data_IF_333842826973
#
_entry.id   IF_333842826973
#
_cell.length_a   1.000
_cell.length_b   1.000
_cell.length_c   1.000
_cell.angle_alpha   90.00
_cell.angle_beta   90.00
_cell.angle_gamma   90.00
#
_symmetry.space_group_name_H-M   'P 1'
#
loop_
_entity.id
_entity.type
_entity.pdbx_description
1 polymer ?
2 polymer ?
3 non-polymer ?
4 non-polymer ?
5 water ?
#
# COMPACT_ATOMS: atom_id res chain seq x y z
N UNK A 5 -14.76 21.24 33.49
CA UNK A 5 -15.21 21.96 32.30
C UNK A 5 -14.01 22.50 31.54
N UNK A 6 -13.94 22.19 30.24
CA UNK A 6 -12.77 22.49 29.39
C UNK A 6 -11.53 21.73 29.88
N UNK A 7 -11.71 20.47 30.26
CA UNK A 7 -10.60 19.65 30.71
C UNK A 7 -9.84 19.06 29.51
N UNK A 8 -8.53 18.96 29.64
CA UNK A 8 -7.71 18.42 28.55
C UNK A 8 -6.56 17.63 29.13
N UNK A 9 -6.04 16.71 28.32
CA UNK A 9 -4.77 16.03 28.59
C UNK A 9 -3.81 16.33 27.44
N UNK A 10 -2.53 16.52 27.79
CA UNK A 10 -1.45 16.66 26.83
C UNK A 10 -0.82 15.30 26.58
N UNK A 11 -0.53 15.01 25.32
CA UNK A 11 0.17 13.79 24.95
C UNK A 11 1.26 14.14 23.94
N UNK A 12 2.38 13.44 24.04
CA UNK A 12 3.51 13.71 23.16
C UNK A 12 3.35 12.93 21.86
N UNK A 13 3.59 13.60 20.74
CA UNK A 13 3.66 12.95 19.44
C UNK A 13 5.03 13.25 18.85
N UNK A 14 5.74 12.20 18.45
CA UNK A 14 7.07 12.28 17.86
C UNK A 14 6.97 11.79 16.41
N UNK A 15 7.31 12.66 15.46
CA UNK A 15 7.51 12.26 14.07
C UNK A 15 9.01 12.16 13.86
N UNK A 16 9.47 11.03 13.31
CA UNK A 16 10.89 10.85 13.07
C UNK A 16 11.14 10.16 11.75
N UNK A 17 12.42 10.05 11.41
CA UNK A 17 12.77 9.18 10.28
C UNK A 17 14.16 8.58 10.46
N UNK A 18 14.33 7.41 9.87
CA UNK A 18 15.61 6.72 9.74
C UNK A 18 15.85 6.55 8.26
N UNK A 19 17.08 6.17 7.91
CA UNK A 19 17.35 5.86 6.52
C UNK A 19 18.62 5.03 6.43
N UNK A 20 18.84 4.45 5.26
CA UNK A 20 20.12 3.80 4.97
C UNK A 20 20.48 4.07 3.52
N UNK A 21 21.78 4.20 3.28
CA UNK A 21 22.30 4.38 1.93
C UNK A 21 22.20 3.07 1.16
N UNK A 22 21.87 3.18 -0.12
CA UNK A 22 21.80 2.04 -1.03
C UNK A 22 22.95 2.13 -2.01
N UNK A 23 23.98 1.28 -1.91
CA UNK A 23 25.09 1.34 -2.86
C UNK A 23 24.62 1.09 -4.28
N UNK A 24 25.41 1.54 -5.28
CA UNK A 24 24.95 1.44 -6.68
C UNK A 24 24.58 0.03 -7.12
N UNK A 25 25.31 -0.98 -6.63
CA UNK A 25 25.03 -2.33 -7.09
C UNK A 25 23.72 -2.88 -6.55
N UNK A 26 23.03 -2.17 -5.66
CA UNK A 26 21.74 -2.62 -5.14
C UNK A 26 20.60 -1.71 -5.55
N UNK A 27 20.81 -0.86 -6.55
CA UNK A 27 19.79 0.07 -7.01
C UNK A 27 19.01 -0.49 -8.19
N UNK A 28 17.70 -0.26 -8.18
CA UNK A 28 16.83 -0.63 -9.29
C UNK A 28 17.18 0.19 -10.53
N UNK A 29 17.06 -0.43 -11.70
CA UNK A 29 17.38 0.28 -12.93
C UNK A 29 16.46 1.47 -13.11
N UNK A 30 17.07 2.62 -13.43
CA UNK A 30 16.34 3.86 -13.68
C UNK A 30 15.46 4.28 -12.50
N UNK A 31 15.85 3.90 -11.29
CA UNK A 31 15.46 4.61 -10.08
C UNK A 31 16.69 5.37 -9.59
N UNK A 32 16.59 6.69 -9.56
CA UNK A 32 17.71 7.49 -9.09
C UNK A 32 17.83 7.50 -7.57
N UNK A 33 17.05 6.69 -6.86
CA UNK A 33 17.05 6.71 -5.40
C UNK A 33 18.38 6.22 -4.86
N UNK A 34 18.92 6.98 -3.92
CA UNK A 34 20.15 6.62 -3.25
C UNK A 34 19.92 6.08 -1.85
N UNK A 35 18.71 6.17 -1.32
CA UNK A 35 18.43 5.79 0.05
C UNK A 35 17.10 5.06 0.14
N UNK A 36 16.98 4.27 1.20
CA UNK A 36 15.72 3.77 1.69
C UNK A 36 15.45 4.46 3.03
N UNK A 37 14.30 5.11 3.16
CA UNK A 37 13.99 5.84 4.38
C UNK A 37 12.65 5.38 4.92
N UNK A 38 12.43 5.65 6.21
CA UNK A 38 11.14 5.39 6.83
C UNK A 38 10.81 6.53 7.78
N UNK A 39 9.63 7.11 7.61
CA UNK A 39 9.08 8.10 8.52
C UNK A 39 8.15 7.39 9.48
N UNK A 40 8.26 7.70 10.77
CA UNK A 40 7.38 7.09 11.77
C UNK A 40 6.71 8.16 12.62
N UNK A 41 5.51 7.84 13.09
CA UNK A 41 4.79 8.63 14.08
C UNK A 41 4.60 7.75 15.31
N UNK A 42 5.13 8.19 16.44
CA UNK A 42 5.09 7.41 17.67
C UNK A 42 4.78 8.33 18.83
N UNK A 43 4.59 7.72 20.00
CA UNK A 43 4.45 8.45 21.25
C UNK A 43 5.76 8.46 22.00
N UNK A 44 5.77 9.19 23.12
CA UNK A 44 6.94 9.18 23.96
C UNK A 44 7.11 7.80 24.59
N UNK A 45 8.35 7.49 25.00
CA UNK A 45 8.54 6.21 25.67
C UNK A 45 7.86 6.16 27.03
N UNK A 46 7.60 7.32 27.65
CA UNK A 46 7.05 7.39 28.99
C UNK A 46 5.52 7.43 29.06
N UNK A 47 4.82 7.31 27.94
CA UNK A 47 3.37 7.47 27.91
C UNK A 47 2.74 6.26 27.27
N UNK A 48 1.41 6.11 27.36
CA UNK A 48 0.77 4.97 26.69
C UNK A 48 0.82 5.10 25.18
N UNK A 49 0.67 3.96 24.50
CA UNK A 49 0.74 3.91 23.05
C UNK A 49 -0.28 4.87 22.42
N UNK A 50 0.13 5.54 21.35
CA UNK A 50 -0.73 6.55 20.71
C UNK A 50 -1.90 5.93 19.96
N UNK A 51 -1.88 4.62 19.73
CA UNK A 51 -3.02 3.95 19.10
C UNK A 51 -4.30 4.19 19.90
N UNK A 52 -4.19 4.40 21.21
CA UNK A 52 -5.36 4.65 22.03
C UNK A 52 -6.12 5.91 21.61
N UNK A 53 -5.42 6.90 21.04
CA UNK A 53 -6.10 8.14 20.69
C UNK A 53 -5.94 8.58 19.23
N UNK A 54 -5.02 7.99 18.47
CA UNK A 54 -4.85 8.35 17.06
C UNK A 54 -5.67 7.42 16.18
N UNK A 55 -6.57 8.02 15.38
CA UNK A 55 -7.34 7.26 14.39
C UNK A 55 -6.48 6.84 13.21
N UNK A 56 -5.91 7.81 12.48
CA UNK A 56 -5.20 7.56 11.24
C UNK A 56 -4.18 8.68 11.00
N UNK A 57 -3.26 8.45 10.05
CA UNK A 57 -2.20 9.39 9.70
C UNK A 57 -2.13 9.51 8.18
N UNK A 58 -2.15 10.75 7.68
CA UNK A 58 -1.86 11.04 6.28
C UNK A 58 -0.44 11.57 6.14
N UNK A 59 0.32 10.98 5.23
CA UNK A 59 1.65 11.46 4.86
C UNK A 59 1.56 12.15 3.50
N UNK A 60 1.83 13.47 3.49
CA UNK A 60 1.92 14.21 2.24
C UNK A 60 3.40 14.32 1.83
N UNK A 61 3.72 13.80 0.64
CA UNK A 61 5.08 13.71 0.15
C UNK A 61 5.32 14.75 -0.95
N UNK A 62 6.60 14.94 -1.26
CA UNK A 62 6.99 15.83 -2.34
C UNK A 62 6.39 15.36 -3.66
N UNK A 63 6.07 16.29 -4.56
CA UNK A 63 5.33 15.91 -5.79
C UNK A 63 6.09 14.94 -6.69
N UNK A 64 7.40 14.79 -6.53
CA UNK A 64 8.13 13.80 -7.29
C UNK A 64 7.57 12.40 -7.07
N UNK A 65 6.84 12.19 -5.97
CA UNK A 65 6.21 10.91 -5.64
C UNK A 65 4.82 10.75 -6.23
N UNK A 66 4.29 11.74 -6.95
CA UNK A 66 3.00 11.58 -7.60
C UNK A 66 3.05 10.36 -8.53
N UNK A 67 1.94 9.61 -8.68
CA UNK A 67 0.61 9.79 -8.12
C UNK A 67 0.42 9.25 -6.71
N UNK A 68 1.50 8.74 -6.13
CA UNK A 68 1.49 8.18 -4.78
C UNK A 68 2.04 9.14 -3.73
N UNK A 69 1.69 10.43 -3.79
CA UNK A 69 2.22 11.44 -2.88
C UNK A 69 1.37 11.66 -1.64
N UNK A 70 0.21 11.01 -1.55
CA UNK A 70 -0.64 11.06 -0.36
C UNK A 70 -0.87 9.63 0.06
N UNK A 71 -0.40 9.28 1.26
CA UNK A 71 -0.48 7.90 1.73
C UNK A 71 -1.19 7.91 3.07
N UNK A 72 -2.27 7.15 3.16
CA UNK A 72 -3.06 7.01 4.38
C UNK A 72 -2.66 5.72 5.09
N UNK A 73 -2.40 5.81 6.38
CA UNK A 73 -2.14 4.65 7.22
C UNK A 73 -3.13 4.68 8.38
N UNK A 74 -4.03 3.69 8.45
CA UNK A 74 -5.10 3.70 9.45
C UNK A 74 -4.75 2.90 10.71
N UNK A 75 -3.86 1.91 10.64
CA UNK A 75 -3.51 1.15 11.84
C UNK A 75 -2.04 1.34 12.20
N UNK A 76 -1.69 1.20 13.48
CA UNK A 76 -0.29 1.19 13.85
C UNK A 76 0.41 -0.02 13.29
N UNK A 77 1.74 0.03 13.09
CA UNK A 77 2.55 1.24 13.30
C UNK A 77 2.29 2.26 12.23
N UNK A 78 2.30 3.54 12.60
CA UNK A 78 2.18 4.62 11.62
C UNK A 78 3.58 4.89 11.08
N UNK A 79 4.00 4.02 10.15
CA UNK A 79 5.28 4.04 9.48
C UNK A 79 5.03 4.20 7.98
N UNK A 80 5.98 4.84 7.29
CA UNK A 80 5.94 4.89 5.83
C UNK A 80 7.35 4.69 5.29
N UNK A 81 7.56 3.63 4.50
CA UNK A 81 8.89 3.33 3.96
C UNK A 81 8.88 3.55 2.44
N UNK A 82 9.89 4.28 1.96
CA UNK A 82 10.05 4.62 0.55
C UNK A 82 11.54 4.66 0.24
N UNK A 83 11.86 4.55 -1.04
CA UNK A 83 13.20 4.85 -1.53
C UNK A 83 13.22 6.27 -2.08
N UNK A 84 14.39 6.90 -2.01
CA UNK A 84 14.49 8.25 -2.54
C UNK A 84 15.93 8.73 -2.60
N UNK A 85 16.11 9.91 -3.20
CA UNK A 85 17.40 10.58 -3.26
C UNK A 85 17.42 11.92 -2.54
N UNK A 86 16.27 12.49 -2.20
CA UNK A 86 16.20 13.87 -1.75
C UNK A 86 15.53 14.05 -0.41
N UNK A 87 16.03 15.04 0.32
CA UNK A 87 15.39 15.49 1.53
C UNK A 87 14.33 16.53 1.18
N UNK A 88 13.23 16.53 1.93
CA UNK A 88 12.13 17.46 1.70
C UNK A 88 11.26 17.48 2.95
N UNK A 89 10.43 18.50 3.12
CA UNK A 89 9.53 18.54 4.28
C UNK A 89 8.35 17.60 4.08
N UNK A 90 8.25 16.60 4.95
CA UNK A 90 7.13 15.68 4.97
C UNK A 90 6.02 16.30 5.82
N UNK A 91 4.84 16.44 5.26
CA UNK A 91 3.69 16.89 6.04
C UNK A 91 2.95 15.68 6.57
N UNK A 92 2.90 15.56 7.89
CA UNK A 92 2.22 14.45 8.55
C UNK A 92 0.95 15.01 9.18
N UNK A 93 -0.20 14.48 8.79
CA UNK A 93 -1.48 14.96 9.32
C UNK A 93 -2.06 13.87 10.21
N UNK A 94 -2.16 14.16 11.51
CA UNK A 94 -2.62 13.19 12.50
C UNK A 94 -4.12 13.40 12.73
N UNK A 95 -4.91 12.34 12.57
CA UNK A 95 -6.35 12.37 12.83
C UNK A 95 -6.65 11.54 14.08
N UNK A 96 -7.50 12.09 14.96
CA UNK A 96 -7.75 11.48 16.26
C UNK A 96 -9.10 10.73 16.27
N UNK A 97 -9.16 9.68 17.08
CA UNK A 97 -10.38 8.88 17.21
C UNK A 97 -11.56 9.74 17.68
N UNK A 98 -11.33 10.54 18.73
CA UNK A 98 -12.38 11.40 19.28
C UNK A 98 -12.58 12.62 18.37
N UNK A 99 -13.78 12.75 17.80
CA UNK A 99 -14.11 13.84 16.89
C UNK A 99 -13.86 15.22 17.49
N UNK A 100 -13.87 15.34 18.82
CA UNK A 100 -13.63 16.62 19.47
C UNK A 100 -12.19 17.11 19.32
N UNK A 101 -11.26 16.27 18.91
CA UNK A 101 -9.87 16.65 18.74
C UNK A 101 -9.60 16.89 17.26
N UNK A 102 -9.41 18.15 16.88
CA UNK A 102 -9.17 18.47 15.48
C UNK A 102 -7.82 17.92 15.04
N UNK A 103 -7.74 17.59 13.75
CA UNK A 103 -6.51 17.13 13.11
C UNK A 103 -5.41 18.17 13.26
N UNK A 104 -4.16 17.71 13.30
CA UNK A 104 -3.01 18.61 13.32
C UNK A 104 -2.03 18.22 12.20
N UNK A 105 -1.40 19.23 11.62
CA UNK A 105 -0.32 19.02 10.66
C UNK A 105 1.01 19.17 11.38
N UNK A 106 1.93 18.23 11.16
CA UNK A 106 3.30 18.31 11.64
C UNK A 106 4.21 18.24 10.43
N UNK A 107 5.09 19.21 10.29
CA UNK A 107 6.07 19.23 9.20
C UNK A 107 7.37 18.64 9.72
N UNK A 108 7.81 17.55 9.11
CA UNK A 108 9.06 16.88 9.49
C UNK A 108 10.05 16.98 8.34
N UNK A 109 11.21 17.57 8.62
CA UNK A 109 12.26 17.69 7.60
C UNK A 109 13.00 16.36 7.51
N UNK A 110 12.76 15.63 6.44
CA UNK A 110 13.42 14.34 6.22
C UNK A 110 14.93 14.50 6.21
N UNK A 111 15.62 13.71 7.02
CA UNK A 111 17.09 13.76 7.08
C UNK A 111 17.63 12.42 6.63
N UNK A 112 18.46 12.42 5.59
CA UNK A 112 18.97 11.17 5.00
C UNK A 112 20.40 10.87 5.47
N UNK A 113 20.72 9.57 5.50
CA UNK A 113 22.01 9.12 6.01
C UNK A 113 23.16 9.70 5.21
N UNK A 114 24.23 10.12 5.90
CA UNK A 114 25.44 10.56 5.24
C UNK A 114 26.65 9.74 5.63
N UNK A 115 26.49 8.70 6.44
CA UNK A 115 27.59 7.77 6.69
C UNK A 115 27.87 6.88 5.47
N UNK A 116 26.82 6.56 4.70
CA UNK A 116 26.94 5.78 3.47
C UNK A 116 27.53 4.39 3.74
N UNK A 117 27.32 3.86 4.94
CA UNK A 117 27.76 2.51 5.27
C UNK A 117 26.79 1.45 4.77
N UNK A 118 25.58 1.82 4.37
CA UNK A 118 24.54 0.85 4.12
C UNK A 118 23.80 0.40 5.36
N UNK A 119 24.27 0.79 6.53
CA UNK A 119 23.55 0.58 7.77
C UNK A 119 22.52 1.69 8.01
N UNK A 120 21.45 1.33 8.71
CA UNK A 120 20.39 2.25 9.06
C UNK A 120 20.88 3.24 10.12
N UNK A 121 20.64 4.55 9.89
CA UNK A 121 20.96 5.55 10.91
C UNK A 121 19.74 6.42 11.21
N UNK A 122 19.74 6.98 12.41
CA UNK A 122 18.66 7.86 12.84
C UNK A 122 18.82 9.21 12.17
N UNK A 123 17.75 9.73 11.57
CA UNK A 123 17.85 10.99 10.85
C UNK A 123 17.47 12.20 11.69
N UNK A 124 16.21 12.25 12.14
CA UNK A 124 15.72 13.44 12.82
C UNK A 124 14.43 13.07 13.54
N UNK A 125 14.07 13.88 14.54
CA UNK A 125 12.78 13.74 15.19
C UNK A 125 12.19 15.12 15.43
N UNK A 126 10.87 15.21 15.25
CA UNK A 126 10.10 16.44 15.41
C UNK A 126 9.05 16.16 16.46
N UNK A 127 9.10 16.87 17.59
CA UNK A 127 8.26 16.58 18.75
C UNK A 127 7.22 17.68 18.91
N UNK A 128 5.95 17.29 19.07
CA UNK A 128 4.87 18.22 19.37
C UNK A 128 4.05 17.68 20.54
N UNK A 129 3.49 18.60 21.33
CA UNK A 129 2.44 18.26 22.28
C UNK A 129 1.09 18.50 21.64
N UNK A 130 0.15 17.58 21.86
CA UNK A 130 -1.21 17.75 21.38
C UNK A 130 -2.16 17.79 22.58
N UNK A 131 -3.35 18.33 22.35
CA UNK A 131 -4.38 18.50 23.37
C UNK A 131 -5.55 17.57 23.07
N UNK A 132 -5.89 16.70 24.01
CA UNK A 132 -7.03 15.79 23.87
C UNK A 132 -8.09 16.16 24.90
N UNK A 133 -9.30 16.45 24.44
CA UNK A 133 -10.42 16.71 25.33
C UNK A 133 -10.62 15.53 26.28
N UNK A 134 -10.91 15.85 27.55
CA UNK A 134 -11.24 14.83 28.55
C UNK A 134 -12.56 15.11 29.26
N UNK B 1 33.25 -20.62 -10.96
CA UNK B 1 34.36 -19.69 -10.81
C UNK B 1 33.84 -18.34 -10.35
N UNK B 2 32.79 -18.39 -9.52
CA UNK B 2 32.13 -17.21 -8.97
C UNK B 2 31.17 -17.67 -7.87
N UNK B 3 31.21 -17.02 -6.71
CA UNK B 3 30.32 -17.38 -5.60
C UNK B 3 28.91 -16.91 -5.90
N UNK B 4 27.96 -17.84 -5.86
CA UNK B 4 26.56 -17.50 -6.07
C UNK B 4 25.88 -17.23 -4.73
N UNK B 5 24.91 -16.32 -4.74
CA UNK B 5 24.14 -16.03 -3.55
C UNK B 5 22.80 -16.75 -3.59
N UNK B 6 22.39 -17.28 -2.45
CA UNK B 6 21.01 -17.72 -2.31
C UNK B 6 20.24 -16.73 -1.45
N UNK B 7 20.49 -15.45 -1.66
CA UNK B 7 19.86 -14.39 -0.91
C UNK B 7 18.53 -14.01 -1.54
N UNK B 8 17.53 -13.77 -0.70
CA UNK B 8 16.19 -13.44 -1.14
C UNK B 8 15.60 -12.44 -0.15
N UNK B 9 14.63 -11.66 -0.61
CA UNK B 9 13.79 -10.89 0.29
C UNK B 9 12.34 -11.36 0.10
N UNK B 10 11.61 -11.45 1.20
CA UNK B 10 10.19 -11.78 1.15
C UNK B 10 9.39 -10.49 1.01
N UNK B 11 8.39 -10.52 0.13
CA UNK B 11 7.44 -9.43 -0.02
C UNK B 11 6.04 -10.01 0.07
N UNK B 12 5.13 -9.27 0.70
CA UNK B 12 3.76 -9.72 0.79
C UNK B 12 2.98 -9.19 -0.40
N UNK B 13 2.25 -10.09 -1.07
CA UNK B 13 1.37 -9.76 -2.18
C UNK B 13 -0.05 -10.07 -1.76
N UNK B 14 -0.95 -9.11 -1.98
CA UNK B 14 -2.36 -9.24 -1.63
C UNK B 14 -3.16 -9.25 -2.92
N UNK B 15 -3.94 -10.29 -3.13
CA UNK B 15 -4.96 -10.28 -4.18
C UNK B 15 -6.30 -10.15 -3.47
N UNK B 16 -7.06 -9.10 -3.79
CA UNK B 16 -8.34 -8.87 -3.16
C UNK B 16 -9.42 -8.51 -4.15
N UNK B 17 -10.66 -8.46 -3.67
CA UNK B 17 -11.70 -7.91 -4.53
C UNK B 17 -12.74 -7.16 -3.73
N UNK B 18 -13.32 -6.15 -4.37
CA UNK B 18 -14.47 -5.43 -3.88
C UNK B 18 -15.58 -5.62 -4.90
N UNK B 19 -16.79 -5.21 -4.53
CA UNK B 19 -17.89 -5.27 -5.48
C UNK B 19 -19.04 -4.39 -5.01
N UNK B 20 -19.96 -4.10 -5.91
CA UNK B 20 -21.20 -3.44 -5.51
C UNK B 20 -22.36 -4.07 -6.24
N UNK B 21 -23.50 -4.12 -5.55
CA UNK B 21 -24.74 -4.54 -6.18
C UNK B 21 -25.21 -3.47 -7.14
N UNK B 22 -25.74 -3.88 -8.29
CA UNK B 22 -26.33 -2.98 -9.26
C UNK B 22 -27.86 -3.16 -9.17
N UNK B 23 -28.58 -2.21 -8.61
CA UNK B 23 -30.03 -2.37 -8.43
C UNK B 23 -30.72 -2.48 -9.78
N UNK B 24 -31.91 -3.10 -9.83
CA UNK B 24 -32.57 -3.35 -11.12
C UNK B 24 -32.83 -2.10 -11.94
N UNK B 25 -33.17 -0.98 -11.30
CA UNK B 25 -33.34 0.28 -12.01
C UNK B 25 -32.08 0.77 -12.69
N UNK B 26 -30.96 0.04 -12.63
CA UNK B 26 -29.74 0.46 -13.30
C UNK B 26 -29.25 -0.58 -14.29
N UNK B 27 -30.16 -1.41 -14.82
CA UNK B 27 -29.86 -2.40 -15.84
C UNK B 27 -31.18 -2.92 -16.41
N UNK B 28 -31.16 -3.31 -17.69
CA UNK B 28 -32.37 -3.80 -18.34
C UNK B 28 -32.79 -5.13 -17.72
N UNK B 29 -34.09 -5.43 -17.82
CA UNK B 29 -34.65 -6.61 -17.17
C UNK B 29 -34.17 -7.90 -17.84
N UNK B 30 -33.23 -7.80 -18.77
CA UNK B 30 -32.61 -8.96 -19.36
C UNK B 30 -31.10 -9.02 -19.10
N UNK B 31 -30.52 -8.03 -18.42
CA UNK B 31 -29.12 -8.09 -18.03
C UNK B 31 -29.00 -8.92 -16.75
N UNK B 32 -28.34 -10.06 -16.85
CA UNK B 32 -28.19 -10.97 -15.73
C UNK B 32 -27.10 -10.57 -14.76
N UNK B 33 -26.31 -9.54 -15.06
CA UNK B 33 -25.19 -9.15 -14.22
C UNK B 33 -25.70 -8.31 -13.06
N UNK B 34 -25.70 -8.89 -11.87
CA UNK B 34 -26.19 -8.22 -10.68
C UNK B 34 -25.12 -7.38 -9.98
N UNK B 35 -23.85 -7.51 -10.36
CA UNK B 35 -22.78 -6.88 -9.60
C UNK B 35 -21.76 -6.26 -10.55
N UNK B 36 -21.06 -5.26 -10.04
CA UNK B 36 -19.81 -4.79 -10.61
C UNK B 36 -18.71 -5.10 -9.60
N UNK B 37 -17.66 -5.79 -10.03
CA UNK B 37 -16.58 -6.14 -9.13
C UNK B 37 -15.24 -5.68 -9.67
N UNK B 38 -14.27 -5.55 -8.77
CA UNK B 38 -12.89 -5.26 -9.16
C UNK B 38 -11.95 -6.14 -8.35
N UNK B 39 -11.05 -6.82 -9.03
CA UNK B 39 -9.98 -7.59 -8.41
C UNK B 39 -8.72 -6.74 -8.50
N UNK B 40 -7.97 -6.64 -7.40
CA UNK B 40 -6.73 -5.88 -7.36
C UNK B 40 -5.58 -6.73 -6.84
N UNK B 41 -4.38 -6.42 -7.31
CA UNK B 41 -3.13 -6.97 -6.78
C UNK B 41 -2.32 -5.81 -6.20
N UNK B 42 -1.92 -5.91 -4.93
CA UNK B 42 -1.26 -4.81 -4.25
C UNK B 42 -0.36 -5.33 -3.15
N UNK B 43 0.48 -4.43 -2.65
CA UNK B 43 1.31 -4.67 -1.49
C UNK B 43 0.89 -3.78 -0.35
N UNK B 44 1.62 -3.87 0.76
CA UNK B 44 1.28 -3.05 1.91
C UNK B 44 1.49 -1.58 1.59
N UNK B 45 0.53 -0.76 2.01
CA UNK B 45 0.63 0.68 1.78
C UNK B 45 1.75 1.32 2.61
N UNK B 46 2.26 0.62 3.63
CA UNK B 46 3.39 1.15 4.40
C UNK B 46 4.73 0.98 3.69
N UNK B 47 4.74 0.27 2.57
CA UNK B 47 5.96 -0.09 1.85
C UNK B 47 5.92 0.47 0.43
N UNK B 48 7.07 0.51 -0.26
CA UNK B 48 7.05 0.92 -1.67
C UNK B 48 6.15 0.02 -2.51
N UNK B 49 5.59 0.60 -3.56
CA UNK B 49 4.61 -0.07 -4.38
C UNK B 49 5.21 -1.32 -5.02
N UNK B 50 4.35 -2.33 -5.25
CA UNK B 50 4.82 -3.55 -5.91
C UNK B 50 5.14 -3.33 -7.39
N UNK B 51 4.75 -2.17 -7.94
CA UNK B 51 5.17 -1.81 -9.28
C UNK B 51 6.67 -1.87 -9.47
N UNK B 52 7.47 -1.75 -8.41
CA UNK B 52 8.92 -1.78 -8.55
C UNK B 52 9.46 -3.14 -8.93
N UNK B 53 8.73 -4.23 -8.65
CA UNK B 53 9.23 -5.56 -8.99
C UNK B 53 8.27 -6.40 -9.82
N UNK B 54 7.04 -5.95 -10.02
CA UNK B 54 6.06 -6.67 -10.83
C UNK B 54 6.06 -6.10 -12.24
N UNK B 55 6.26 -6.98 -13.21
CA UNK B 55 6.24 -6.59 -14.62
C UNK B 55 4.81 -6.51 -15.14
N UNK B 56 4.00 -7.54 -14.88
CA UNK B 56 2.64 -7.59 -15.39
C UNK B 56 1.87 -8.68 -14.65
N UNK B 57 0.55 -8.66 -14.84
CA UNK B 57 -0.36 -9.59 -14.19
C UNK B 57 -1.32 -10.11 -15.26
N UNK B 58 -1.50 -11.44 -15.31
CA UNK B 58 -2.59 -12.04 -16.09
C UNK B 58 -3.71 -12.47 -15.16
N UNK B 59 -4.95 -12.14 -15.52
CA UNK B 59 -6.16 -12.61 -14.84
C UNK B 59 -6.81 -13.69 -15.68
N UNK B 60 -7.05 -14.86 -15.08
CA UNK B 60 -7.75 -15.96 -15.73
C UNK B 60 -9.13 -16.08 -15.10
N UNK B 61 -10.16 -15.92 -15.93
CA UNK B 61 -11.53 -15.87 -15.45
C UNK B 61 -12.25 -17.18 -15.78
N UNK B 62 -13.41 -17.35 -15.13
CA UNK B 62 -14.29 -18.47 -15.41
C UNK B 62 -14.70 -18.44 -16.88
N UNK B 63 -14.90 -19.61 -17.51
CA UNK B 63 -15.12 -19.64 -18.97
C UNK B 63 -16.38 -18.94 -19.44
N UNK B 64 -17.32 -18.63 -18.54
CA UNK B 64 -18.47 -17.81 -18.93
C UNK B 64 -18.04 -16.47 -19.50
N UNK B 65 -16.80 -16.04 -19.25
CA UNK B 65 -16.29 -14.80 -19.80
C UNK B 65 -15.59 -14.97 -21.14
N UNK B 66 -15.43 -16.21 -21.64
CA UNK B 66 -14.83 -16.44 -22.95
C UNK B 66 -15.53 -15.62 -24.02
N UNK B 67 -14.80 -15.07 -24.99
CA UNK B 67 -13.37 -15.29 -25.25
C UNK B 67 -12.48 -14.28 -24.58
N UNK B 68 -13.06 -13.51 -23.66
CA UNK B 68 -12.29 -12.54 -22.89
C UNK B 68 -12.10 -13.01 -21.45
N UNK B 69 -11.74 -14.28 -21.29
CA UNK B 69 -11.50 -14.86 -19.97
C UNK B 69 -10.04 -14.76 -19.56
N UNK B 70 -9.21 -14.11 -20.36
CA UNK B 70 -7.78 -14.00 -20.10
C UNK B 70 -7.40 -12.53 -20.33
N UNK B 71 -7.07 -11.82 -19.26
CA UNK B 71 -6.82 -10.38 -19.34
C UNK B 71 -5.41 -10.10 -18.84
N UNK B 72 -4.61 -9.44 -19.69
CA UNK B 72 -3.29 -8.97 -19.32
C UNK B 72 -3.39 -7.51 -18.91
N UNK B 73 -2.79 -7.19 -17.77
CA UNK B 73 -2.67 -5.80 -17.31
C UNK B 73 -1.18 -5.52 -17.25
N UNK B 74 -0.65 -4.85 -18.26
CA UNK B 74 0.78 -4.69 -18.39
C UNK B 74 1.34 -3.54 -17.57
N UNK B 75 0.49 -2.67 -17.03
CA UNK B 75 0.94 -1.48 -16.32
C UNK B 75 0.05 -1.24 -15.10
N UNK B 76 0.60 -0.66 -14.05
CA UNK B 76 -0.21 -0.34 -12.86
C UNK B 76 -1.35 0.60 -13.21
N UNK B 77 -2.40 0.66 -12.36
CA UNK B 77 -2.56 -0.24 -11.20
C UNK B 77 -3.00 -1.63 -11.68
N UNK B 78 -2.61 -2.69 -10.98
CA UNK B 78 -2.96 -4.03 -11.43
C UNK B 78 -4.35 -4.36 -10.89
N UNK B 79 -5.35 -3.87 -11.63
CA UNK B 79 -6.77 -3.99 -11.30
C UNK B 79 -7.48 -4.61 -12.49
N UNK B 80 -8.60 -5.28 -12.21
CA UNK B 80 -9.48 -5.76 -13.27
C UNK B 80 -10.91 -5.56 -12.81
N UNK B 81 -11.69 -4.82 -13.60
CA UNK B 81 -13.07 -4.48 -13.26
C UNK B 81 -14.02 -5.11 -14.27
N UNK B 82 -15.03 -5.82 -13.79
CA UNK B 82 -15.99 -6.48 -14.66
C UNK B 82 -17.35 -6.48 -13.99
N UNK B 83 -18.38 -6.67 -14.80
CA UNK B 83 -19.70 -6.96 -14.28
C UNK B 83 -19.90 -8.47 -14.24
N UNK B 84 -20.76 -8.92 -13.34
CA UNK B 84 -21.06 -10.34 -13.31
C UNK B 84 -22.21 -10.65 -12.37
N UNK B 85 -22.57 -11.92 -12.38
CA UNK B 85 -23.56 -12.45 -11.45
C UNK B 85 -22.99 -13.48 -10.49
N UNK B 86 -21.81 -14.04 -10.74
CA UNK B 86 -21.37 -15.22 -10.02
C UNK B 86 -19.99 -15.11 -9.41
N UNK B 87 -19.81 -15.88 -8.33
CA UNK B 87 -18.53 -16.07 -7.65
C UNK B 87 -17.83 -17.28 -8.26
N UNK B 88 -16.50 -17.19 -8.38
CA UNK B 88 -15.69 -18.22 -9.01
C UNK B 88 -14.23 -17.99 -8.60
N UNK B 89 -13.38 -19.02 -8.72
CA UNK B 89 -11.93 -18.81 -8.48
C UNK B 89 -11.31 -18.02 -9.62
N UNK B 90 -10.74 -16.86 -9.29
CA UNK B 90 -9.92 -16.09 -10.22
C UNK B 90 -8.47 -16.54 -10.07
N UNK B 91 -7.82 -16.88 -11.17
CA UNK B 91 -6.40 -17.21 -11.13
C UNK B 91 -5.59 -15.99 -11.54
N UNK B 92 -4.76 -15.52 -10.62
CA UNK B 92 -3.95 -14.31 -10.83
C UNK B 92 -2.50 -14.77 -11.02
N UNK B 93 -1.95 -14.55 -12.20
CA UNK B 93 -0.59 -14.95 -12.52
C UNK B 93 0.30 -13.71 -12.53
N UNK B 94 1.22 -13.64 -11.60
CA UNK B 94 2.05 -12.46 -11.39
C UNK B 94 3.42 -12.69 -12.03
N UNK B 95 3.80 -11.82 -12.96
CA UNK B 95 5.09 -11.86 -13.62
C UNK B 95 5.99 -10.75 -13.09
N UNK B 96 7.26 -11.08 -12.86
CA UNK B 96 8.21 -10.22 -12.18
C UNK B 96 9.21 -9.62 -13.16
N UNK B 97 9.67 -8.41 -12.83
CA UNK B 97 10.57 -7.67 -13.71
C UNK B 97 11.91 -8.39 -13.85
N UNK B 98 12.47 -8.88 -12.74
CA UNK B 98 13.67 -9.70 -12.80
C UNK B 98 13.28 -11.13 -13.19
N UNK B 99 13.81 -11.61 -14.33
CA UNK B 99 13.47 -12.95 -14.80
C UNK B 99 14.01 -14.06 -13.92
N UNK B 100 14.95 -13.77 -13.03
CA UNK B 100 15.29 -14.73 -11.98
C UNK B 100 14.09 -15.05 -11.07
N UNK B 101 13.09 -14.16 -11.00
CA UNK B 101 11.92 -14.36 -10.13
C UNK B 101 10.82 -14.98 -10.99
N UNK B 102 10.61 -16.28 -10.83
CA UNK B 102 9.67 -17.01 -11.66
C UNK B 102 8.23 -16.59 -11.30
N UNK B 103 7.37 -16.61 -12.31
CA UNK B 103 5.98 -16.24 -12.13
C UNK B 103 5.33 -17.12 -11.07
N UNK B 104 4.29 -16.58 -10.43
CA UNK B 104 3.53 -17.33 -9.43
C UNK B 104 2.05 -17.18 -9.73
N UNK B 105 1.29 -18.24 -9.43
CA UNK B 105 -0.16 -18.26 -9.58
C UNK B 105 -0.80 -18.08 -8.21
N UNK B 106 -1.78 -17.20 -8.12
CA UNK B 106 -2.54 -17.02 -6.89
C UNK B 106 -4.02 -17.21 -7.22
N UNK B 107 -4.66 -18.16 -6.55
CA UNK B 107 -6.10 -18.41 -6.74
C UNK B 107 -6.86 -17.58 -5.73
N UNK B 108 -7.69 -16.67 -6.23
CA UNK B 108 -8.51 -15.81 -5.38
C UNK B 108 -9.98 -16.18 -5.57
N UNK B 109 -10.67 -16.52 -4.47
CA UNK B 109 -12.09 -16.83 -4.57
C UNK B 109 -12.88 -15.52 -4.55
N UNK B 110 -13.40 -15.13 -5.72
CA UNK B 110 -14.14 -13.87 -5.84
C UNK B 110 -15.34 -13.90 -4.89
N UNK B 111 -15.50 -12.83 -4.11
CA UNK B 111 -16.57 -12.74 -3.12
C UNK B 111 -17.43 -11.52 -3.42
N UNK B 112 -18.73 -11.72 -3.62
CA UNK B 112 -19.61 -10.65 -4.09
C UNK B 112 -20.48 -10.11 -2.97
N UNK B 113 -20.84 -8.83 -3.10
CA UNK B 113 -21.59 -8.12 -2.07
C UNK B 113 -22.94 -8.78 -1.81
N UNK B 114 -23.27 -8.93 -0.54
CA UNK B 114 -24.59 -9.39 -0.15
C UNK B 114 -25.35 -8.33 0.64
N UNK B 115 -24.78 -7.15 0.89
CA UNK B 115 -25.56 -6.10 1.53
C UNK B 115 -26.62 -5.55 0.59
N UNK B 116 -26.33 -5.53 -0.71
CA UNK B 116 -27.31 -5.16 -1.73
C UNK B 116 -27.76 -3.71 -1.56
N UNK B 117 -26.91 -2.91 -0.93
CA UNK B 117 -27.19 -1.49 -0.79
C UNK B 117 -26.92 -0.71 -2.07
N UNK B 118 -26.17 -1.27 -3.01
CA UNK B 118 -25.67 -0.51 -4.12
C UNK B 118 -24.36 0.22 -3.84
N UNK B 119 -23.87 0.19 -2.61
CA UNK B 119 -22.57 0.73 -2.25
C UNK B 119 -21.48 -0.35 -2.42
N UNK B 120 -20.24 0.12 -2.56
CA UNK B 120 -19.12 -0.80 -2.69
C UNK B 120 -18.79 -1.40 -1.32
N UNK B 121 -18.55 -2.71 -1.29
CA UNK B 121 -18.06 -3.36 -0.06
C UNK B 121 -16.85 -4.25 -0.37
N UNK B 122 -16.06 -4.48 0.68
CA UNK B 122 -14.89 -5.34 0.59
C UNK B 122 -15.30 -6.81 0.58
N UNK B 123 -14.79 -7.56 -0.39
CA UNK B 123 -15.21 -8.95 -0.50
C UNK B 123 -14.27 -9.92 0.19
N UNK B 124 -13.00 -9.95 -0.24
CA UNK B 124 -12.08 -10.96 0.26
C UNK B 124 -10.65 -10.56 -0.11
N UNK B 125 -9.68 -11.10 0.63
CA UNK B 125 -8.28 -10.89 0.29
C UNK B 125 -7.53 -12.20 0.44
N UNK B 126 -6.68 -12.50 -0.53
CA UNK B 126 -5.83 -13.68 -0.54
C UNK B 126 -4.39 -13.19 -0.46
N UNK B 127 -3.67 -13.62 0.57
CA UNK B 127 -2.34 -13.08 0.90
C UNK B 127 -1.30 -14.17 0.72
N UNK B 128 -0.24 -13.88 -0.03
CA UNK B 128 0.88 -14.78 -0.20
C UNK B 128 2.17 -14.00 -0.03
N UNK B 129 3.22 -14.69 0.44
CA UNK B 129 4.57 -14.15 0.41
C UNK B 129 5.25 -14.61 -0.87
N UNK B 130 5.97 -13.71 -1.51
CA UNK B 130 6.80 -14.05 -2.65
C UNK B 130 8.27 -13.86 -2.28
N UNK B 131 9.15 -14.59 -2.95
CA UNK B 131 10.59 -14.51 -2.74
C UNK B 131 11.22 -13.79 -3.91
N UNK B 132 11.93 -12.70 -3.65
CA UNK B 132 12.63 -11.95 -4.68
C UNK B 132 14.14 -12.13 -4.52
N UNK B 133 14.82 -12.51 -5.61
CA UNK B 133 16.27 -12.67 -5.61
C UNK B 133 16.95 -11.36 -5.22
N UNK B 134 17.98 -11.45 -4.39
CA UNK B 134 18.72 -10.26 -3.97
C UNK B 134 20.21 -10.44 -4.19
N UNK B 135 20.87 -9.30 -4.44
CA UNK B 135 22.33 -9.05 -4.50
C UNK B 135 22.89 -9.06 -5.92
N UNK C 2 6.94 26.94 -4.00
CA UNK C 2 7.55 25.81 -4.69
C UNK C 2 7.88 24.69 -3.71
N UNK C 3 7.83 23.46 -4.20
CA UNK C 3 8.17 22.30 -3.37
C UNK C 3 9.60 21.88 -3.71
N UNK C 4 10.50 22.05 -2.76
CA UNK C 4 11.91 21.79 -2.95
C UNK C 4 12.33 20.46 -2.35
N UNK C 6 16.17 18.16 -2.10
CA UNK C 6 17.58 18.22 -2.43
C UNK C 6 18.34 17.03 -1.89
N UNK C 7 19.29 16.55 -2.68
CA UNK C 7 20.13 15.44 -2.24
C UNK C 7 21.17 15.94 -1.23
N UNK C 8 21.39 15.23 -0.12
CA UNK C 8 22.39 15.68 0.86
C UNK C 8 23.81 15.74 0.29
N UNK C 9 24.14 14.85 -0.64
CA UNK C 9 25.49 14.80 -1.20
C UNK C 9 25.50 15.18 -2.69
N UNK D 2 -14.35 -29.50 -13.99
CA UNK D 2 -15.41 -28.55 -14.28
C UNK D 2 -15.08 -27.19 -13.66
N UNK D 3 -15.49 -26.12 -14.34
CA UNK D 3 -15.34 -24.76 -13.81
C UNK D 3 -16.68 -24.30 -13.25
N UNK D 4 -16.75 -24.11 -11.94
CA UNK D 4 -18.02 -23.77 -11.29
C UNK D 4 -18.10 -22.29 -10.97
N UNK D 6 -21.13 -19.55 -9.08
CA UNK D 6 -22.44 -19.53 -8.44
C UNK D 6 -22.81 -18.16 -7.91
N UNK D 7 -24.09 -17.81 -8.05
CA UNK D 7 -24.60 -16.55 -7.53
C UNK D 7 -24.68 -16.63 -6.02
N UNK D 8 -24.22 -15.59 -5.30
CA UNK D 8 -24.31 -15.61 -3.82
C UNK D 8 -25.74 -15.73 -3.34
N UNK D 9 -26.67 -15.09 -4.02
CA UNK D 9 -28.07 -15.14 -3.62
C UNK D 9 -28.89 -15.96 -4.60
#
# INVERSE_FOLDING_TARGET
>A
SHMTSRLFVKKTIVVGNVSKYIPPDKREENDQSTHKWMVYVRGSRREPSINHFVKKVWFFLHPSYKPNDLVEVREPPFHLTRRGWGEFPVRVQVHFKDSQNKRIDIIHNLKLDRTYTGLQTLGAETVVDVELHRH
>B
SHMTSRLFVKKTIVVGNVSKYIPPDKREENDQSTHKWMVYVRGSRREPSINHFVKKVWFFLHPSYKPNDLVEVREPPFHLTRRGWGEFPVRVQVHFKDSQNKRIDIIHNLKLDRTYTGLQTLGAETVVDVELHRH
>C
XAARXSAPA
>D
XAARXSAPA
#
